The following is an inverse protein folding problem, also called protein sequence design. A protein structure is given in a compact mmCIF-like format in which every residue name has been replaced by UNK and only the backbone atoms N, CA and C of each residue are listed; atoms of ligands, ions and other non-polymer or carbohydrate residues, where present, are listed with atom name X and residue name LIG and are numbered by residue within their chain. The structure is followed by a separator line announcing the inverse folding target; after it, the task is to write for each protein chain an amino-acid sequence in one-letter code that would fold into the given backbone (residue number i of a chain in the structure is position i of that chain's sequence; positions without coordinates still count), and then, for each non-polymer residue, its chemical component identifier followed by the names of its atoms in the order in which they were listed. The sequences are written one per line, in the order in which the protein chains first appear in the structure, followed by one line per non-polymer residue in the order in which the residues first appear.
data_IF_597710104890
#
_entry.id   IF_597710104890
#
_cell.length_a   1.000
_cell.length_b   1.000
_cell.length_c   1.000
_cell.angle_alpha   90.00
_cell.angle_beta   90.00
_cell.angle_gamma   90.00
#
_symmetry.space_group_name_H-M   'P 1'
#
loop_
_entity.id
_entity.type
_entity.pdbx_description
1 polymer ?
#
# COMPACT_ATOMS: atom_id res chain seq x y z
N UNK A 1 15.30 27.93 5.80
CA UNK A 1 13.98 27.39 5.29
C UNK A 1 13.36 25.93 6.04
N UNK A 2 12.16 26.06 6.61
CA UNK A 2 11.24 25.25 7.08
C UNK A 2 11.10 24.23 6.37
N UNK A 3 11.36 22.78 6.55
CA UNK A 3 10.43 21.83 5.42
C UNK A 3 9.27 21.76 5.39
N UNK A 4 8.64 21.78 3.89
CA UNK A 4 7.43 21.80 3.47
C UNK A 4 6.98 20.13 3.38
N UNK A 5 5.76 19.33 3.17
CA UNK A 5 5.20 18.23 2.35
C UNK A 5 5.50 18.77 1.11
N UNK A 6 5.71 20.01 0.53
CA UNK A 6 5.29 19.95 -0.97
C UNK A 6 6.89 19.55 -1.83
N UNK A 7 8.11 20.55 -0.62
CA UNK A 7 9.22 20.30 -1.12
C UNK A 7 9.62 18.80 -0.99
N UNK A 8 9.15 17.87 0.10
CA UNK A 8 9.49 16.13 -0.23
C UNK A 8 8.86 15.70 -1.57
N UNK A 9 7.59 16.22 -2.47
CA UNK A 9 7.26 15.75 -3.40
C UNK A 9 8.42 16.34 -4.74
N UNK A 10 8.62 17.72 -4.54
CA UNK A 10 9.55 17.83 -5.52
C UNK A 10 10.45 17.57 -5.74
N UNK A 11 11.24 16.79 -4.60
CA UNK A 11 12.50 16.06 -4.88
C UNK A 11 12.28 14.50 -5.45
N UNK A 12 10.90 14.16 -5.03
CA UNK A 12 10.85 12.64 -5.21
C UNK A 12 9.95 12.68 -6.69
N UNK A 13 9.56 13.50 -7.62
CA UNK A 13 9.09 13.28 -8.82
C UNK A 13 9.85 12.58 -9.64
N UNK A 14 10.84 12.92 -9.71
CA UNK A 14 12.12 11.95 -10.84
C UNK A 14 11.84 10.97 -10.48
N UNK A 15 11.92 10.24 -9.49
CA UNK A 15 12.12 8.73 -8.90
C UNK A 15 10.31 8.28 -8.56
N UNK A 16 9.65 8.72 -8.39
CA UNK A 16 7.94 8.40 -8.52
C UNK A 16 6.74 9.00 -9.63
N UNK A 17 7.97 9.41 -10.61
CA UNK A 17 6.91 9.52 -11.60
C UNK A 17 5.76 8.63 -12.12
N UNK A 18 4.86 8.61 -12.30
CA UNK A 18 3.54 7.44 -12.92
C UNK A 18 4.16 7.67 -14.65
N UNK A 19 4.14 6.31 -15.21
CA UNK A 19 4.96 6.21 -16.54
C UNK A 19 3.87 7.10 -17.59
N UNK A 20 4.98 7.49 -18.70
CA UNK A 20 3.98 8.32 -19.99
C UNK A 20 2.39 8.02 -20.31
N UNK A 21 2.67 6.77 -20.42
CA UNK A 21 1.34 6.07 -20.89
C UNK A 21 0.21 6.25 -19.99
N UNK A 22 0.60 6.23 -18.61
CA UNK A 22 -0.77 6.29 -17.85
C UNK A 22 -1.38 7.56 -17.92
N UNK A 23 0.02 8.67 -17.41
CA UNK A 23 -0.52 10.34 -18.25
C UNK A 23 -1.46 10.37 -18.68
N UNK A 24 -1.49 9.72 -20.57
CA UNK A 24 -1.78 10.01 -21.66
C UNK A 24 -2.89 9.33 -21.56
N UNK A 25 -3.14 8.42 -20.62
CA UNK A 25 -4.92 7.56 -20.40
C UNK A 25 -5.54 8.66 -19.89
N UNK A 26 -4.87 8.83 -18.87
CA UNK A 26 -5.34 9.97 -17.53
C UNK A 26 -5.73 11.31 -18.33
N UNK A 27 -5.36 11.49 -19.29
CA UNK A 27 -6.11 13.03 -19.95
C UNK A 27 -6.64 12.91 -20.74
N UNK A 28 -6.26 11.81 -21.50
CA UNK A 28 -8.25 11.41 -22.17
C UNK A 28 -9.21 11.24 -22.07
N UNK A 29 -9.19 10.79 -20.67
CA UNK A 29 -10.39 10.20 -19.85
C UNK A 29 -10.78 11.62 -18.67
N UNK A 30 -10.14 12.25 -18.98
CA UNK A 30 -10.37 14.43 -18.89
C UNK A 30 -11.43 14.53 -20.07
N UNK A 31 -11.90 13.79 -21.30
CA UNK A 31 -11.83 14.42 -22.85
C UNK A 31 -12.82 13.36 -22.79
N UNK A 32 -14.36 14.79 -22.67
CA UNK A 32 -15.32 13.98 -23.11
C UNK A 32 -15.96 13.19 -23.97
N UNK A 33 -15.37 13.97 -25.44
CA UNK A 33 -15.36 13.04 -26.62
C UNK A 33 -14.23 11.60 -26.33
N UNK A 34 -13.90 11.48 -25.78
CA UNK A 34 -12.51 10.10 -26.24
C UNK A 34 -13.35 9.21 -25.78
N UNK A 35 -13.36 8.14 -27.00
CA UNK A 35 -13.40 6.84 -27.46
C UNK A 35 -13.23 5.80 -26.35
N UNK A 36 -13.52 4.78 -25.87
CA UNK A 36 -12.64 3.44 -25.29
C UNK A 36 -11.76 2.82 -26.24
N UNK A 37 -11.61 2.82 -27.37
CA UNK A 37 -11.08 2.68 -28.50
C UNK A 37 -9.34 3.13 -28.16
N UNK A 38 -9.28 4.18 -28.81
CA UNK A 38 -8.48 5.38 -28.43
C UNK A 38 -7.75 5.14 -26.92
N UNK A 39 -8.44 5.10 -25.73
CA UNK A 39 -8.06 5.01 -24.56
C UNK A 39 -7.08 3.39 -24.67
N UNK A 40 -7.74 2.26 -25.19
CA UNK A 40 -7.53 1.16 -25.25
C UNK A 40 -5.72 1.32 -26.01
N UNK A 41 -5.99 1.90 -27.69
CA UNK A 41 -5.07 1.66 -28.08
C UNK A 41 -3.82 2.59 -27.42
N UNK A 42 -3.75 3.82 -26.51
CA UNK A 42 -2.43 4.25 -25.86
C UNK A 42 -1.85 2.96 -24.78
N UNK A 43 -3.33 2.02 -24.24
CA UNK A 43 -2.93 1.34 -23.14
C UNK A 43 -2.05 0.55 -23.71
N UNK A 44 -2.47 -0.10 -24.61
CA UNK A 44 -1.76 -1.23 -25.66
C UNK A 44 -0.33 -1.16 -25.89
N UNK A 45 -0.04 0.59 -25.70
CA UNK A 45 1.49 0.90 -26.25
C UNK A 45 2.28 0.11 -25.17
N UNK A 46 1.88 -0.48 -24.01
CA UNK A 46 2.35 -0.81 -22.97
C UNK A 46 1.86 -2.14 -22.84
N UNK A 47 2.39 -3.27 -23.09
CA UNK A 47 2.00 -4.36 -23.28
C UNK A 47 2.58 -4.90 -21.82
N UNK A 48 3.11 -4.36 -20.36
CA UNK A 48 3.61 -4.62 -19.27
C UNK A 48 1.98 -4.31 -18.51
N UNK A 49 1.61 -2.84 -18.87
CA UNK A 49 0.65 -2.67 -18.21
C UNK A 49 -1.19 -3.24 -18.57
N UNK A 50 -0.93 -3.55 -20.02
CA UNK A 50 -2.53 -4.39 -20.26
C UNK A 50 -2.31 -5.55 -20.06
N UNK A 51 -0.70 -6.43 -20.08
CA UNK A 51 -1.14 -7.64 -19.34
C UNK A 51 -1.73 -7.35 -17.97
N UNK A 52 -0.91 -6.57 -16.90
CA UNK A 52 -1.31 -6.54 -15.53
C UNK A 52 -3.07 -6.14 -15.45
N UNK A 53 -3.57 -5.16 -16.38
CA UNK A 53 -5.12 -4.51 -16.36
C UNK A 53 -5.87 -5.96 -16.55
N UNK A 54 -5.67 -6.92 -17.54
CA UNK A 54 -6.37 -8.11 -18.21
C UNK A 54 -6.43 -9.04 -16.91
N UNK A 55 -5.19 -9.16 -15.95
CA UNK A 55 -5.23 -9.84 -15.06
C UNK A 55 -5.88 -9.41 -13.95
N UNK A 56 -5.61 -7.71 -13.91
CA UNK A 56 -7.02 -7.50 -12.45
C UNK A 56 -7.97 -7.85 -12.89
N UNK A 57 -8.80 -7.42 -14.15
CA UNK A 57 -9.85 -7.62 -14.45
C UNK A 57 -10.70 -8.84 -14.61
N UNK A 58 -9.31 -9.78 -15.22
CA UNK A 58 -9.83 -11.33 -14.92
C UNK A 58 -9.48 -12.48 -13.79
N UNK A 59 -9.24 -11.61 -12.35
CA UNK A 59 -9.27 -12.35 -10.81
C UNK A 59 -11.05 -12.61 -10.52
N UNK A 60 -10.91 -13.08 -9.71
CA UNK A 60 -11.65 -13.91 -9.31
C UNK A 60 -12.60 -12.66 -8.17
N UNK A 61 -11.37 -11.58 -8.28
CA UNK A 61 -11.83 -10.30 -7.04
C UNK A 61 -12.70 -9.41 -7.99
N UNK A 62 -12.67 -9.86 -9.67
CA UNK A 62 -13.74 -8.82 -10.53
C UNK A 62 -14.78 -9.86 -10.32
N UNK A 63 -14.83 -11.15 -10.43
CA UNK A 63 -15.75 -12.42 -10.83
C UNK A 63 -16.77 -12.23 -12.20
N UNK A 64 -15.95 -11.58 -13.08
CA UNK A 64 -16.50 -11.70 -14.76
C UNK A 64 -16.94 -12.89 -14.68
N UNK A 65 -17.92 -13.80 -15.89
CA UNK A 65 -18.04 -14.90 -15.74
C UNK A 65 -17.47 -15.22 -17.06
N UNK A 66 -17.00 -14.15 -17.88
CA UNK A 66 -16.44 -14.70 -19.51
C UNK A 66 -15.08 -14.02 -19.33
N UNK A 67 -13.81 -14.71 -19.74
CA UNK A 67 -12.49 -13.97 -19.60
C UNK A 67 -12.55 -12.79 -20.70
N UNK A 68 -11.86 -11.74 -20.03
CA UNK A 68 -12.01 -10.00 -20.91
C UNK A 68 -10.26 -10.23 -21.51
N UNK A 69 -10.19 -9.93 -22.89
CA UNK A 69 -9.33 -10.46 -23.65
C UNK A 69 -8.65 -9.34 -24.31
N UNK A 70 -8.88 -8.31 -24.19
CA UNK A 70 -9.17 -6.93 -24.46
C UNK A 70 -9.14 -5.77 -23.45
N UNK A 71 -8.51 -4.39 -23.84
CA UNK A 71 -8.50 -3.45 -23.32
C UNK A 71 -10.10 -2.61 -23.51
N UNK A 72 -10.52 -2.60 -24.83
CA UNK A 72 -11.64 -1.77 -25.32
C UNK A 72 -12.74 -2.73 -24.88
N UNK A 73 -12.77 -3.96 -24.32
CA UNK A 73 -13.79 -5.57 -23.97
C UNK A 73 -13.60 -4.59 -22.56
N UNK A 74 -12.41 -4.79 -21.86
CA UNK A 74 -12.62 -3.87 -20.21
C UNK A 74 -13.29 -2.98 -19.86
N UNK A 75 -13.16 -1.91 -20.57
CA UNK A 75 -13.49 -0.70 -20.61
C UNK A 75 -15.48 -0.81 -20.76
N UNK A 76 -15.62 -1.71 -21.75
CA UNK A 76 -17.04 -1.51 -22.33
C UNK A 76 -18.00 -2.63 -20.88
N UNK A 77 -16.87 -3.05 -20.07
CA UNK A 77 -17.57 -3.76 -19.21
C UNK A 77 -17.48 -3.45 -17.59
N UNK A 78 -16.09 -3.01 -17.34
CA UNK A 78 -15.45 -2.28 -16.05
C UNK A 78 -16.43 -0.81 -16.12
N UNK A 79 -16.07 -0.13 -17.25
CA UNK A 79 -16.38 1.31 -17.58
C UNK A 79 -15.16 2.01 -17.69
N UNK A 80 -15.16 3.23 -18.09
CA UNK A 80 -13.54 3.60 -18.58
C UNK A 80 -13.46 4.55 -17.23
N UNK A 81 -14.11 5.00 -16.42
CA UNK A 81 -13.47 5.30 -15.08
C UNK A 81 -12.32 4.69 -14.26
N UNK A 82 -13.49 3.67 -14.15
CA UNK A 82 -13.18 2.40 -13.52
C UNK A 82 -11.79 2.07 -13.99
N UNK A 83 -11.62 1.50 -14.84
CA UNK A 83 -10.38 1.08 -15.59
C UNK A 83 -9.46 2.09 -15.60
N UNK A 84 -9.34 3.22 -15.07
CA UNK A 84 -8.24 4.55 -15.44
C UNK A 84 -8.52 4.48 -13.81
N UNK A 85 -8.91 4.37 -13.07
CA UNK A 85 -8.93 4.39 -11.46
C UNK A 85 -7.94 3.21 -11.68
N UNK A 86 -7.97 1.94 -11.53
CA UNK A 86 -7.05 0.45 -11.31
C UNK A 86 -5.71 1.00 -11.91
N UNK A 87 -5.43 1.66 -13.36
CA UNK A 87 -4.43 1.91 -13.78
C UNK A 87 -3.63 2.71 -13.08
N UNK A 88 -4.36 3.77 -12.74
CA UNK A 88 -3.57 4.86 -11.47
C UNK A 88 -2.94 4.31 -10.18
N UNK A 89 -3.96 2.77 -9.59
CA UNK A 89 -3.64 1.83 -8.43
C UNK A 89 -2.52 1.28 -8.49
N UNK A 90 -2.66 0.62 -9.61
CA UNK A 90 -1.76 -0.74 -9.87
C UNK A 90 -0.25 0.08 -10.55
N UNK A 91 -0.20 1.09 -11.30
CA UNK A 91 0.90 1.62 -11.64
C UNK A 91 1.88 2.73 -10.65
N UNK A 92 0.91 2.91 -9.28
CA UNK A 92 1.52 3.34 -8.15
C UNK A 92 2.13 2.37 -7.63
N UNK A 93 1.27 1.49 -6.95
CA UNK A 93 2.34 0.38 -6.58
C UNK A 93 3.28 -0.37 -7.21
N UNK A 94 3.18 -0.18 -8.64
CA UNK A 94 4.71 -0.65 -9.37
C UNK A 94 5.71 0.35 -9.02
N UNK A 95 5.73 1.27 -9.31
CA UNK A 95 6.83 2.58 -8.94
C UNK A 95 7.35 2.92 -7.51
N UNK A 96 6.00 2.52 -6.78
CA UNK A 96 6.63 2.89 -5.12
C UNK A 96 7.26 1.50 -5.01
N UNK A 97 6.98 -0.19 -4.82
CA UNK A 97 7.77 -1.05 -4.53
C UNK A 97 8.88 -1.57 -5.20
N UNK A 98 9.50 -0.43 -5.82
CA UNK A 98 10.91 -0.54 -6.64
C UNK A 98 11.65 0.21 -5.77
N UNK A 99 10.58 1.05 -5.47
CA UNK A 99 11.97 2.49 -4.08
C UNK A 99 13.18 1.65 -3.16
N UNK A 100 13.61 1.75 -3.20
CA UNK A 100 14.40 1.03 -1.67
C UNK A 100 13.64 1.39 -0.16
N UNK A 101 13.73 1.26 0.87
CA UNK A 101 13.36 1.51 1.86
C UNK A 101 13.67 0.51 2.82
N UNK A 102 14.17 0.97 3.90
CA UNK A 102 14.66 0.07 5.11
C UNK A 102 13.85 0.61 6.56
N UNK A 103 13.23 1.25 6.34
CA UNK A 103 12.34 1.98 7.36
C UNK A 103 10.67 0.90 7.85
N UNK A 104 10.41 0.40 6.86
CA UNK A 104 9.69 -0.61 7.04
C UNK A 104 9.68 -1.65 6.02
N UNK A 105 8.74 -3.10 6.54
CA UNK A 105 8.60 -3.83 5.49
C UNK A 105 7.34 -3.56 4.53
N UNK A 106 8.03 -3.26 3.27
CA UNK A 106 7.19 -3.14 2.12
C UNK A 106 5.61 -4.13 1.76
N UNK A 107 6.35 -5.01 2.04
CA UNK A 107 5.24 -6.56 2.01
C UNK A 107 3.65 -5.94 2.70
N UNK A 108 4.15 -5.64 4.33
CA UNK A 108 2.98 -5.79 4.76
C UNK A 108 2.31 -3.91 5.05
N UNK A 109 3.56 -2.80 4.43
CA UNK A 109 2.83 -1.23 4.02
C UNK A 109 1.64 -1.85 2.94
N UNK A 110 2.18 -2.76 1.26
CA UNK A 110 1.09 -2.50 0.61
C UNK A 110 0.16 -3.56 0.92
N UNK A 111 0.20 -4.22 1.94
CA UNK A 111 -0.95 -5.42 2.56
C UNK A 111 -1.92 -4.87 3.09
N UNK A 112 -1.33 -4.15 4.24
CA UNK A 112 -2.66 -3.20 5.13
C UNK A 112 -3.10 -2.10 3.79
N UNK A 113 -2.36 -1.29 2.98
CA UNK A 113 -2.96 -0.37 1.75
C UNK A 113 -4.19 -0.90 0.56
N UNK A 114 -3.81 -2.45 0.26
CA UNK A 114 -5.00 -3.35 -0.17
C UNK A 114 -5.84 -3.70 -0.17
N UNK A 115 -5.66 -4.06 1.64
CA UNK A 115 -6.76 -4.81 2.37
C UNK A 115 -7.40 -3.45 2.51
N UNK A 116 -7.24 -2.39 3.24
CA UNK A 116 -7.80 -1.24 2.98
C UNK A 116 -8.33 -0.37 1.80
N UNK A 117 -7.91 -0.99 0.41
CA UNK A 117 -8.73 -0.40 -0.79
C UNK A 117 -10.06 -1.69 -0.79
N UNK A 118 -9.77 -2.96 -0.18
CA UNK A 118 -10.90 -3.81 -0.29
C UNK A 118 -11.75 -3.65 0.53
N UNK A 119 -11.88 -3.57 1.74
CA UNK A 119 -12.94 -3.11 2.82
C UNK A 119 -13.56 -2.11 2.38
N UNK A 120 -12.64 -0.87 1.78
CA UNK A 120 -12.98 0.88 1.09
C UNK A 120 -14.31 0.34 0.10
N UNK A 121 -13.94 -0.38 -0.59
CA UNK A 121 -14.94 -0.72 -1.88
C UNK A 121 -16.17 -1.67 -1.20
N UNK A 122 -16.06 -2.49 -0.27
CA UNK A 122 -16.92 -3.00 0.55
C UNK A 122 -18.22 -2.30 1.12
N UNK A 123 -17.18 -1.20 1.81
CA UNK A 123 -17.97 -0.07 2.53
C UNK A 123 -18.88 0.97 1.21
N UNK A 124 -18.20 0.61 0.23
CA UNK A 124 -19.03 1.58 -0.83
C UNK A 124 -20.25 0.97 -1.65
N UNK A 125 -19.60 -0.40 -1.42
CA UNK A 125 -20.99 -0.93 -2.02
C UNK A 125 -22.20 -0.88 -1.06
N UNK A 126 -22.10 -0.95 0.62
CA UNK A 126 -22.67 -1.05 1.34
C UNK A 126 -24.14 0.75 0.99
N UNK A 127 -22.74 1.59 1.15
CA UNK A 127 -23.45 2.94 0.91
C UNK A 127 -23.97 3.27 -0.67
N UNK A 128 -23.93 2.00 -1.14
CA UNK A 128 -24.38 2.55 -2.74
C UNK A 128 -23.67 3.15 -3.57
N UNK A 129 -22.76 3.35 -3.29
CA UNK A 129 -21.82 4.43 -3.91
C UNK A 129 -21.64 4.33 -5.30
N UNK A 130 -21.86 5.60 -6.28
CA UNK A 130 -21.99 5.01 -7.90
C UNK A 130 -20.60 4.44 -7.95
N UNK A 131 -19.26 4.52 -7.35
CA UNK A 131 -17.81 4.03 -8.42
C UNK A 131 -17.32 4.06 -6.79
N UNK A 132 -17.34 2.40 -6.63
CA UNK A 132 -17.00 1.25 -5.90
C UNK A 132 -15.14 1.30 -6.24
N UNK A 133 -14.66 0.98 -7.21
CA UNK A 133 -13.26 1.25 -7.97
C UNK A 133 -12.47 2.33 -7.38
N UNK A 134 -13.31 3.54 -7.66
CA UNK A 134 -12.42 4.50 -6.79
C UNK A 134 -12.29 4.76 -5.33
N UNK A 135 -13.02 4.56 -4.87
CA UNK A 135 -13.37 3.74 -3.43
C UNK A 135 -11.84 3.28 -2.78
N UNK A 136 -11.79 2.00 -3.39
CA UNK A 136 -10.90 0.94 -4.09
C UNK A 136 -9.27 1.76 -4.17
N UNK A 137 -9.24 2.15 -5.09
CA UNK A 137 -7.75 2.34 -5.22
C UNK A 137 -7.58 4.22 -4.30
N UNK A 138 -8.32 4.65 -3.74
CA UNK A 138 -8.20 5.53 -2.90
C UNK A 138 -7.94 4.69 -1.35
N UNK A 139 -8.65 3.70 -0.94
CA UNK A 139 -8.13 2.76 -0.04
C UNK A 139 -6.37 2.48 -0.05
N UNK A 140 -6.38 2.16 -1.69
CA UNK A 140 -5.23 1.26 -1.71
C UNK A 140 -4.04 2.33 -1.29
N UNK A 141 -3.91 3.66 -1.56
CA UNK A 141 -3.15 5.20 -2.02
C UNK A 141 -3.27 5.68 -1.00
N UNK A 142 -4.34 5.43 0.07
CA UNK A 142 -4.55 6.71 1.20
C UNK A 142 -3.09 7.09 1.84
N UNK A 143 -2.11 5.91 2.12
CA UNK A 143 -0.93 6.09 3.18
C UNK A 143 0.44 6.43 2.35
N UNK A 144 0.50 7.09 0.47
CA UNK A 144 1.49 6.98 -0.21
C UNK A 144 2.60 8.12 0.57
N UNK A 145 1.82 8.93 1.07
CA UNK A 145 2.87 9.54 1.33
C UNK A 145 4.33 9.42 2.08
N UNK A 146 3.51 8.36 3.13
CA UNK A 146 4.53 7.84 4.10
C UNK A 146 6.01 6.83 3.17
N UNK A 147 4.95 6.49 2.10
CA UNK A 147 6.55 6.22 1.16
C UNK A 147 7.46 7.38 0.97
N UNK A 148 7.37 8.64 0.83
CA UNK A 148 7.59 9.42 0.03
C UNK A 148 8.34 10.31 1.19
N UNK A 149 7.85 10.61 2.38
CA UNK A 149 8.58 10.84 3.63
C UNK A 149 9.21 9.92 3.98
N UNK A 150 9.38 8.63 3.99
CA UNK A 150 10.19 7.68 4.78
C UNK A 150 11.76 7.74 3.21
N UNK A 151 11.22 7.81 2.21
CA UNK A 151 12.94 7.72 1.30
C UNK A 151 13.52 9.05 1.03
N UNK A 152 12.66 10.45 1.39
CA UNK A 152 13.05 11.64 1.50
C UNK A 152 14.10 12.10 3.05
N UNK A 153 13.45 11.58 3.55
CA UNK A 153 13.20 12.07 5.14
C UNK A 153 13.80 10.92 6.36
N UNK A 154 14.69 10.08 5.45
CA UNK A 154 14.67 8.90 6.47
C UNK A 154 15.07 9.06 8.17
N UNK A 155 15.58 9.49 8.51
CA UNK A 155 16.05 9.92 9.99
C UNK A 155 15.01 10.30 10.66
N UNK A 156 13.93 11.26 10.31
CA UNK A 156 12.92 12.39 10.99
C UNK A 156 11.82 11.21 10.62
N UNK A 157 12.12 10.00 9.92
CA UNK A 157 10.69 9.02 9.76
C UNK A 157 10.71 8.28 10.57
N UNK A 158 11.77 7.61 10.88
CA UNK A 158 12.54 6.67 12.16
C UNK A 158 12.24 7.57 13.38
N UNK A 159 12.51 8.89 13.64
CA UNK A 159 12.13 9.33 15.12
C UNK A 159 10.48 9.51 14.76
N UNK A 160 9.78 9.89 13.91
CA UNK A 160 8.04 9.60 13.97
C UNK A 160 7.69 8.11 14.34
N UNK A 161 8.36 7.24 14.10
CA UNK A 161 7.82 5.77 13.98
C UNK A 161 8.12 5.40 15.46
N UNK A 162 9.35 6.07 16.03
CA UNK A 162 9.78 5.37 17.18
C UNK A 162 8.93 6.14 18.07
N UNK A 163 8.40 7.37 17.86
CA UNK A 163 7.75 8.25 18.80
C UNK A 163 6.51 7.69 19.27
N UNK A 164 5.67 7.29 18.06
CA UNK A 164 4.56 6.33 17.57
C UNK A 164 4.31 5.22 18.73
N UNK A 165 5.44 4.53 18.64
CA UNK A 165 5.93 3.22 19.19
C UNK A 165 6.09 3.30 20.34
N UNK A 166 6.44 4.44 21.24
CA UNK A 166 6.81 4.77 22.46
C UNK A 166 5.72 5.58 23.78
N UNK A 167 4.52 6.31 22.36
CA UNK A 167 3.59 7.28 22.79
C UNK A 167 2.30 6.31 23.09
N UNK A 168 1.38 6.62 23.17
CA UNK A 168 0.09 6.72 22.94
C UNK A 168 -0.43 7.65 22.16
N UNK A 169 0.47 7.58 20.84
CA UNK A 169 -0.08 8.66 19.70
C UNK A 169 0.00 7.54 18.42
N UNK A 170 -1.03 7.88 17.58
CA UNK A 170 -0.92 7.63 16.30
C UNK A 170 0.19 8.29 15.02
N UNK A 171 0.42 7.52 14.41
CA UNK A 171 1.66 8.33 13.40
C UNK A 171 1.57 9.17 13.04
N UNK A 172 0.34 9.59 12.49
CA UNK A 172 0.55 11.16 11.79
C UNK A 172 0.48 12.33 12.70
N UNK A 173 0.39 11.96 13.79
CA UNK A 173 0.10 12.97 14.89
C UNK A 173 1.85 13.09 15.22
N UNK A 174 2.65 11.54 15.60
CA UNK A 174 3.59 11.62 15.77
C UNK A 174 4.47 12.33 15.01
N UNK A 175 4.56 12.08 13.09
CA UNK A 175 4.64 13.05 12.16
C UNK A 175 4.66 14.55 12.12
N UNK A 176 3.12 14.85 12.56
CA UNK A 176 2.88 16.33 12.43
C UNK A 176 3.67 16.93 14.03
N UNK A 177 4.30 16.27 15.36
CA UNK A 177 5.06 16.64 15.78
C UNK A 177 6.64 16.93 15.76
N UNK A 178 7.01 16.15 14.64
CA UNK A 178 8.48 15.81 14.17
C UNK A 178 8.52 16.64 13.03
N UNK A 179 7.66 16.66 11.80
CA UNK A 179 7.85 17.38 10.81
C UNK A 179 7.14 18.37 10.54
N UNK A 180 5.72 18.93 11.61
CA UNK A 180 5.49 20.07 11.03
C UNK A 180 4.17 19.64 10.03
N UNK A 181 3.94 18.16 9.62
CA UNK A 181 2.76 17.89 8.75
C UNK A 181 2.83 16.18 8.71
N UNK A 182 2.40 15.76 8.04
CA UNK A 182 1.91 14.27 8.30
C UNK A 182 2.00 14.13 6.75
N UNK A 183 1.68 12.39 6.82
CA UNK A 183 2.03 11.76 5.15
C UNK A 183 0.48 11.89 4.99
N UNK A 184 -0.67 12.41 4.60
CA UNK A 184 -1.69 12.97 4.44
C UNK A 184 -1.38 13.92 3.95
N UNK A 185 -1.02 15.33 4.19
CA UNK A 185 -0.51 16.19 3.20
C UNK A 185 0.40 15.76 2.40
N UNK A 186 1.25 15.14 2.61
CA UNK A 186 2.35 14.83 1.43
C UNK A 186 2.22 13.86 0.40
N UNK A 187 1.08 13.15 1.12
CA UNK A 187 -0.11 12.26 0.02
C UNK A 187 -0.34 12.86 -1.07
N UNK A 188 -1.46 13.88 -0.44
CA UNK A 188 -2.05 15.41 -1.04
C UNK A 188 -1.29 16.35 -2.56
N UNK A 189 -0.11 16.64 -1.74
CA UNK A 189 0.57 16.87 -2.49
C UNK A 189 1.17 16.25 -3.72
N UNK A 190 1.80 15.48 -3.19
CA UNK A 190 1.80 14.13 -4.62
C UNK A 190 0.89 13.52 -5.45
N UNK A 191 -0.33 13.90 -5.20
CA UNK A 191 -1.79 13.36 -6.02
C UNK A 191 -1.78 14.98 -7.11
N UNK A 192 -1.64 16.14 -6.50
CA UNK A 192 -1.77 16.97 -6.79
C UNK A 192 -0.73 17.37 -8.11
N UNK A 193 1.13 16.68 -7.95
CA UNK A 193 2.15 16.61 -8.59
C UNK A 193 1.49 16.01 -10.15
N UNK A 194 1.09 14.45 -9.38
CA UNK A 194 0.08 13.80 -10.81
C UNK A 194 -0.99 14.14 -11.63
N UNK A 195 -1.44 15.14 -11.19
CA UNK A 195 -2.92 15.94 -11.41
C UNK A 195 -3.50 15.05 -11.58
N UNK A 196 -3.81 14.59 -10.41
CA UNK A 196 -4.98 13.42 -9.94
C UNK A 196 -6.58 14.59 -9.31
N UNK A 197 -7.45 14.18 -10.00
CA UNK A 197 -9.18 14.93 -9.16
C UNK A 197 -8.81 15.30 -8.17
N UNK A 198 -9.66 16.27 -7.30
CA UNK A 198 -9.56 16.68 -6.51
C UNK A 198 -10.33 15.63 -5.32
N UNK A 199 -10.85 14.81 -5.86
CA UNK A 199 -11.22 13.62 -4.63
C UNK A 199 -10.35 12.89 -4.33
N UNK A 200 -9.42 12.76 -4.91
CA UNK A 200 -7.85 11.91 -4.03
C UNK A 200 -7.15 12.92 -3.52
N UNK A 201 -7.15 14.08 -3.40
CA UNK A 201 -6.22 15.15 -2.90
C UNK A 201 -6.76 15.37 -1.71
N UNK A 202 -8.14 15.34 -1.49
CA UNK A 202 -9.04 15.70 -0.54
C UNK A 202 -8.84 14.61 0.38
N UNK A 203 -9.13 13.18 0.04
CA UNK A 203 -9.30 11.70 0.73
C UNK A 203 -7.84 11.88 1.07
N UNK A 204 -6.53 11.82 0.62
CA UNK A 204 -5.27 11.74 1.27
C UNK A 204 -5.39 12.63 2.38
N UNK A 205 -5.34 14.19 2.05
CA UNK A 205 -5.35 15.01 3.02
C UNK A 205 -5.92 14.46 4.68
N UNK A 206 -7.06 14.16 4.39
CA UNK A 206 -8.06 14.63 5.43
C UNK A 206 -8.36 13.05 5.77
N UNK A 207 -8.27 11.62 5.42
CA UNK A 207 -8.85 10.48 5.89
C UNK A 207 -8.30 10.21 7.26
N UNK A 208 -7.94 11.18 7.76
CA UNK A 208 -7.19 10.98 9.43
C UNK A 208 -8.55 11.62 10.24
N UNK A 209 -8.79 13.01 9.65
CA UNK A 209 -9.83 13.78 10.08
C UNK A 209 -10.73 14.32 8.86
N UNK A 210 -11.62 13.24 8.86
CA UNK A 210 -12.69 13.40 7.58
C UNK A 210 -13.99 14.42 7.97
N UNK A 211 -13.97 15.22 9.33
CA UNK A 211 -14.63 15.68 9.77
C UNK A 211 -14.26 17.09 9.14
N UNK A 212 -12.84 17.65 8.84
CA UNK A 212 -12.03 18.75 8.62
C UNK A 212 -11.92 18.83 7.11
N UNK A 213 -12.64 17.83 6.44
CA UNK A 213 -12.70 17.67 4.93
C UNK A 213 -14.25 18.83 4.26
N UNK A 214 -13.93 19.78 3.48
CA UNK A 214 -15.22 20.59 2.63
C UNK A 214 -15.20 20.09 1.96
N UNK A 215 -14.89 19.01 1.49
CA UNK A 215 -15.40 18.39 -0.37
C UNK A 215 -15.16 17.13 -0.19
N UNK A 216 -15.92 16.21 -0.07
CA UNK A 216 -15.86 14.58 -0.70
C UNK A 216 -15.59 14.09 0.89
N UNK A 217 -16.64 15.08 2.06
CA UNK A 217 -16.51 14.09 3.45
C UNK A 217 -17.24 12.70 3.52
N UNK A 218 -17.96 12.47 2.61
CA UNK A 218 -18.45 10.50 2.43
C UNK A 218 -17.52 9.69 2.15
N UNK A 219 -16.57 10.00 0.77
CA UNK A 219 -15.78 9.43 0.26
C UNK A 219 -14.53 9.34 1.45
N UNK A 220 -14.14 10.77 2.31
CA UNK A 220 -13.09 10.70 2.98
C UNK A 220 -13.79 9.91 4.49
N UNK A 221 -14.65 9.81 5.10
CA UNK A 221 -14.95 9.12 5.85
C UNK A 221 -15.41 7.83 5.70
N UNK A 222 -15.51 7.30 4.42
CA UNK A 222 -15.33 5.74 3.60
C UNK A 222 -14.02 4.94 4.01
N UNK A 223 -12.63 5.94 3.62
CA UNK A 223 -11.40 5.83 3.87
C UNK A 223 -10.97 5.58 4.88
N UNK A 224 -11.54 6.46 5.84
CA UNK A 224 -10.84 6.42 7.83
C UNK A 224 -11.38 5.25 8.17
N UNK A 225 -12.96 4.86 7.87
CA UNK A 225 -13.25 3.65 8.16
C UNK A 225 -12.95 2.30 8.00
N UNK A 226 -12.09 2.65 6.59
CA UNK A 226 -11.93 1.18 5.92
C UNK A 226 -9.62 1.23 6.54
N UNK A 227 -9.74 2.08 6.79
CA UNK A 227 -8.54 1.94 7.72
C UNK A 227 -8.16 1.82 8.94
N UNK A 228 -9.51 2.21 9.52
CA UNK A 228 -9.76 1.58 11.40
C UNK A 228 -9.79 0.24 11.25
N UNK A 229 -11.06 -0.17 10.14
CA UNK A 229 -11.15 -1.48 10.60
C UNK A 229 -10.35 -2.66 10.20
N UNK A 230 -9.43 -2.11 8.93
CA UNK A 230 -8.27 -2.79 8.59
C UNK A 230 -7.10 -2.79 9.61
N UNK A 231 -7.34 -2.09 10.38
CA UNK A 231 -6.41 -1.96 11.95
C UNK A 231 -6.47 -2.88 12.58
N UNK A 232 -7.63 -2.83 12.64
CA UNK A 232 -8.45 -3.91 13.95
C UNK A 232 -8.21 -4.68 13.37
N UNK A 233 -8.60 -5.55 12.04
CA UNK A 233 -8.53 -7.04 11.58
C UNK A 233 -7.16 -7.55 11.59
N UNK A 234 -6.23 -6.64 11.48
CA UNK A 234 -4.70 -7.06 11.18
C UNK A 234 -3.83 -6.74 12.40
N UNK A 235 -4.47 -6.33 13.49
CA UNK A 235 -3.89 -5.63 14.94
C UNK A 235 -3.10 -6.83 15.12
N UNK A 236 -1.87 -7.85 14.72
CA UNK A 236 -0.60 -8.37 15.74
C UNK A 236 -0.11 -8.04 16.64
N UNK A 237 0.46 -8.19 17.40
CA UNK A 237 1.24 -7.67 18.49
C UNK A 237 2.77 -7.21 18.50
N UNK A 238 2.39 -7.04 16.80
CA UNK A 238 4.11 -6.78 16.66
C UNK A 238 3.94 -5.67 15.84
N UNK A 239 2.44 -4.89 15.21
CA UNK A 239 2.22 -3.95 14.29
C UNK A 239 3.16 -2.94 15.09
N UNK A 240 3.97 -2.24 14.17
CA UNK A 240 4.92 -0.57 14.59
C UNK A 240 4.05 0.20 14.69
N UNK A 241 2.65 0.21 13.71
CA UNK A 241 1.74 1.20 13.19
C UNK A 241 0.18 0.84 14.55
N UNK A 242 0.08 1.75 15.13
CA UNK A 242 -0.83 2.06 16.17
C UNK A 242 -1.99 1.87 14.37
N UNK A 243 -3.43 1.77 14.68
CA UNK A 243 -4.52 2.17 14.10
C UNK A 243 -4.74 3.05 14.40
N UNK A 244 -4.87 4.14 13.83
CA UNK A 244 -6.09 5.18 13.42
C UNK A 244 -6.74 5.27 14.26
N UNK A 245 -6.76 6.37 15.31
CA UNK A 245 -7.74 6.53 16.24
C UNK A 245 -9.03 7.09 15.15
N UNK A 246 -10.28 6.15 15.92
CA UNK A 246 -11.29 5.84 15.00
C UNK A 246 -12.13 7.62 15.39
N UNK A 247 -12.42 8.29 14.48
CA UNK A 247 -13.06 9.73 14.73
C UNK A 247 -14.18 9.82 14.63
N UNK A 248 -15.22 9.71 15.79
CA UNK A 248 -16.20 9.49 15.91
C UNK A 248 -17.31 10.03 14.97
N UNK A 249 -17.15 11.54 14.07
CA UNK A 249 -18.05 11.79 13.15
C UNK A 249 -18.02 10.57 11.89
N UNK A 250 -16.96 9.89 11.95
CA UNK A 250 -17.19 8.81 10.23
C UNK A 250 -17.98 8.53 10.07
N UNK A 251 -18.55 7.86 11.17
CA UNK A 251 -20.09 6.92 11.32
C UNK A 251 -21.39 7.87 10.75
N UNK A 252 -21.24 8.89 11.75
CA UNK A 252 -22.54 9.52 11.30
C UNK A 252 -22.53 10.72 9.90
N UNK A 253 -21.13 10.60 9.25
CA UNK A 253 -20.69 11.24 7.60
C UNK A 253 -21.04 10.18 6.72
N UNK A 254 -21.22 8.24 7.07
CA UNK A 254 -21.13 7.41 6.43
C UNK A 254 -22.69 7.39 6.12
N UNK A 255 -23.75 7.45 8.03
CA UNK A 255 -24.79 6.92 8.09
C UNK A 255 -24.98 5.65 8.13
N UNK A 256 -23.92 4.99 8.73
CA UNK A 256 -23.28 3.37 8.58
C UNK A 256 -23.56 3.26 10.23
N UNK A 257 -23.53 1.91 10.85
CA UNK A 257 -23.54 1.39 12.09
C UNK A 257 -22.48 0.61 12.59
N UNK A 258 -21.80 0.35 13.49
CA UNK A 258 -20.67 -0.84 14.01
C UNK A 258 -21.11 -2.21 13.39
N UNK A 259 -22.31 -2.49 13.38
CA UNK A 259 -23.27 -3.75 13.25
C UNK A 259 -22.48 -4.04 11.73
N UNK A 260 -22.27 -3.21 10.93
CA UNK A 260 -21.48 -3.91 9.94
C UNK A 260 -19.89 -4.11 9.54
N UNK A 261 -19.66 -4.40 10.54
CA UNK A 261 -18.32 -4.35 10.70
C UNK A 261 -17.71 -6.33 10.58
N UNK A 262 -18.57 -6.53 11.31
CA UNK A 262 -18.47 -8.69 11.02
C UNK A 262 -18.90 -8.81 9.38
N UNK A 263 -20.10 -8.31 8.40
CA UNK A 263 -20.12 -8.37 7.45
C UNK A 263 -19.13 -8.04 6.30
N UNK A 264 -18.87 -6.57 6.71
CA UNK A 264 -17.62 -5.92 6.02
C UNK A 264 -16.22 -6.69 5.92
N UNK A 265 -15.81 -7.30 7.14
CA UNK A 265 -14.47 -7.76 7.54
C UNK A 265 -14.58 -8.92 6.83
N UNK A 266 -15.31 -10.14 7.28
CA UNK A 266 -15.58 -11.39 6.43
C UNK A 266 -15.91 -11.68 4.85
N UNK A 267 -16.64 -10.14 4.21
CA UNK A 267 -16.31 -9.81 2.75
C UNK A 267 -15.26 -9.72 2.18
N UNK A 268 -14.32 -8.56 2.78
CA UNK A 268 -13.13 -8.50 2.25
C UNK A 268 -11.81 -9.27 2.99
N UNK A 269 -12.00 -10.65 3.76
CA UNK A 269 -11.29 -11.49 3.50
C UNK A 269 -11.33 -12.76 2.95
N UNK A 270 -12.78 -12.60 2.38
CA UNK A 270 -13.02 -13.58 1.05
C UNK A 270 -12.37 -12.98 -0.39
N UNK A 271 -12.15 -11.97 -0.25
CA UNK A 271 -11.57 -11.14 -1.52
C UNK A 271 -10.19 -10.65 -1.65
N UNK A 272 -9.66 -10.79 -0.42
CA UNK A 272 -8.22 -10.25 0.07
C UNK A 272 -7.32 -10.66 -0.91
N UNK A 273 -7.02 -12.31 -0.82
CA UNK A 273 -6.21 -13.20 -1.67
C UNK A 273 -5.84 -12.97 -3.09
N UNK A 274 -7.12 -12.98 -3.49
CA UNK A 274 -7.49 -12.84 -4.92
C UNK A 274 -6.94 -11.45 -5.47
N UNK A 275 -7.33 -10.86 -4.77
CA UNK A 275 -6.77 -9.13 -5.24
C UNK A 275 -5.41 -8.84 -4.97
N UNK A 276 -4.43 -9.49 -3.98
CA UNK A 276 -3.38 -9.52 -3.65
C UNK A 276 -2.53 -10.26 -4.43
N UNK A 277 -3.25 -11.46 -4.89
CA UNK A 277 -2.36 -12.44 -6.28
C UNK A 277 -2.27 -11.23 -7.48
N UNK A 278 -3.26 -10.62 -7.53
CA UNK A 278 -3.71 -9.63 -9.19
C UNK A 278 -2.92 -8.34 -9.16
N UNK A 279 -2.99 -7.54 -7.68
CA UNK A 279 -2.38 -6.43 -7.62
C UNK A 279 -1.07 -6.57 -7.26
N UNK A 280 -0.66 -7.15 -6.23
CA UNK A 280 0.88 -6.35 -5.96
C UNK A 280 1.67 -7.59 -6.45
N UNK A 281 3.18 -7.07 -6.87
CA UNK A 281 4.14 -7.61 -6.92
C UNK A 281 4.52 -9.30 -6.71
N UNK A 282 5.06 -10.15 -7.68
CA UNK A 282 5.05 -11.19 -7.08
C UNK A 282 6.49 -11.63 -6.65
N UNK A 283 6.79 -11.87 -5.60
CA UNK A 283 8.17 -11.71 -4.90
C UNK A 283 8.97 -12.71 -5.75
N UNK A 284 8.91 -13.83 -6.04
CA UNK A 284 9.65 -14.68 -6.63
C UNK A 284 10.02 -14.47 -7.97
N UNK A 285 8.86 -13.53 -8.91
CA UNK A 285 9.40 -13.19 -9.99
C UNK A 285 10.78 -11.63 -9.65
N UNK A 286 10.22 -10.99 -8.75
CA UNK A 286 11.22 -10.28 -8.58
C UNK A 286 12.96 -10.43 -8.18
N UNK A 287 12.96 -11.46 -7.37
CA UNK A 287 14.36 -12.20 -6.96
C UNK A 287 14.67 -12.79 -8.22
N UNK A 288 13.93 -13.29 -9.19
CA UNK A 288 14.66 -14.23 -10.52
C UNK A 288 15.30 -12.79 -11.57
N UNK A 289 14.14 -11.78 -11.57
CA UNK A 289 15.29 -10.31 -12.62
C UNK A 289 16.31 -9.75 -11.83
N UNK A 290 16.34 -9.83 -10.23
CA UNK A 290 17.32 -9.32 -9.52
C UNK A 290 18.73 -10.31 -10.02
N UNK A 291 19.15 -11.54 -9.69
CA UNK A 291 20.47 -12.07 -9.63
C UNK A 291 20.87 -12.33 -11.46
N UNK A 292 19.89 -12.00 -12.40
CA UNK A 292 20.36 -12.39 -13.51
C UNK A 292 21.23 -11.10 -14.52
N UNK A 293 22.10 -9.97 -13.69
CA UNK A 293 22.92 -8.99 -13.67
C UNK A 293 24.03 -8.44 -13.06
N UNK A 294 24.66 -9.57 -12.25
CA UNK A 294 25.93 -9.83 -11.86
C UNK A 294 26.52 -10.84 -11.51
N UNK A 295 26.86 -11.78 -12.84
CA UNK A 295 28.11 -12.43 -12.88
C UNK A 295 28.88 -12.19 -14.31
N UNK A 296 29.37 -11.02 -13.89
CA UNK A 296 30.91 -11.12 -14.56
C UNK A 296 31.99 -10.03 -14.12
N UNK A 297 32.72 -10.69 -13.37
CA UNK A 297 33.73 -10.17 -13.01
C UNK A 297 34.33 -11.34 -11.76
N UNK A 298 35.38 -12.01 -12.28
CA UNK A 298 36.20 -12.67 -11.57
C UNK A 298 36.41 -12.07 -9.93
N UNK A 299 36.10 -12.79 -9.08
CA UNK A 299 36.71 -13.13 -7.69
C UNK A 299 36.50 -13.92 -6.68
N UNK A 300 37.52 -15.47 -7.23
CA UNK A 300 37.14 -16.73 -5.82
C UNK A 300 36.76 -16.00 -4.76
N UNK A 301 35.71 -16.65 -4.24
CA UNK A 301 35.92 -16.95 -2.82
C UNK A 301 36.72 -17.60 -1.98
N UNK A 302 37.82 -17.20 -1.25
CA UNK A 302 38.84 -17.91 -0.33
C UNK A 302 37.49 -18.46 0.67
N UNK A 303 37.42 -19.82 0.49
CA UNK A 303 36.73 -20.24 1.91
C UNK A 303 37.83 -20.36 3.21
N UNK A 304 37.36 -19.68 4.31
CA UNK A 304 38.42 -20.23 5.68
C UNK A 304 37.96 -21.64 6.13
N UNK A 305 39.16 -22.20 6.06
CA UNK A 305 39.00 -23.65 6.89
C UNK A 305 38.23 -23.90 8.32
N UNK A 306 37.59 -24.90 9.00
CA UNK A 306 36.84 -24.92 9.77
C UNK A 306 37.98 -24.74 10.82
N UNK A 307 37.75 -24.14 11.95
CA UNK A 307 38.70 -24.73 13.52
C UNK A 307 37.88 -25.71 13.99
N UNK A 308 38.90 -26.67 13.98
CA UNK A 308 38.99 -27.78 14.91
C UNK A 308 38.75 -27.46 16.39
N UNK A 309 37.37 -27.91 17.31
CA UNK A 309 37.07 -27.71 18.13
C UNK A 309 38.36 -28.55 19.27
N UNK A 310 38.68 -27.76 20.16
CA UNK A 310 39.61 -27.88 21.25
C UNK A 310 39.50 -29.49 22.32
N UNK A 311 40.07 -30.37 22.31
CA UNK A 311 39.87 -31.41 22.81
C UNK A 311 39.66 -30.82 24.63
N UNK A 312 38.43 -31.27 24.99
CA UNK A 312 38.60 -30.98 26.60
C UNK A 312 38.72 -32.48 27.49
N UNK A 313 40.46 -32.10 28.12
CA UNK A 313 40.85 -33.06 28.73
C UNK A 313 39.59 -33.91 29.59
N UNK A 314 39.49 -34.70 30.24
CA UNK A 314 38.77 -35.59 31.12
C UNK A 314 39.44 -35.24 31.99
N UNK A 315 39.38 -34.74 33.47
CA UNK A 315 39.97 -34.85 34.62
C UNK A 315 39.67 -36.25 35.31
N UNK A 316 40.02 -37.38 36.02
CA UNK A 316 39.34 -38.35 36.50
C UNK A 316 38.75 -37.58 37.76
N UNK A 317 37.78 -38.10 38.77
CA UNK A 317 38.01 -38.05 40.04
C UNK A 317 37.75 -39.45 40.45
N UNK A 318 38.36 -39.41 41.77
CA UNK A 318 38.02 -41.07 42.21
C UNK A 318 36.93 -41.61 43.01
N UNK A 319 36.36 -42.14 42.71
CA UNK A 319 34.98 -43.01 43.30
C UNK A 319 34.98 -43.04 45.29
N UNK A 320 33.41 -42.70 45.58
CA UNK A 320 33.52 -43.08 46.82
C UNK A 320 33.53 -44.15 47.62
N UNK A 321 34.25 -44.38 48.52
CA UNK A 321 34.84 -45.69 49.59
C UNK A 321 32.95 -45.92 49.73
N UNK A 322 32.92 -47.68 49.98
CA UNK A 322 31.88 -48.17 51.14
C UNK A 322 31.82 -48.39 52.06
N UNK A 323 30.95 -47.42 53.24
CA UNK A 323 30.88 -47.69 54.60
C UNK A 323 30.17 -48.77 55.05
N UNK A 324 30.56 -49.19 55.70
CA UNK A 324 29.77 -50.85 56.43
C UNK A 324 29.34 -50.24 57.73
N UNK A 325 28.32 -50.65 57.86
CA UNK A 325 27.14 -50.37 58.87
C UNK A 325 27.85 -51.42 59.56
N UNK A 326 26.72 -51.25 61.33
CA UNK A 326 26.85 -52.27 62.44
C UNK A 326 25.32 -52.50 62.53
#
# INVERSE_FOLDING_TARGET
MTLTARDLVNDTLELASLPGVVIRAMELLNHPNTSASEIGEIIAEDPALTARLLRIVNSAFYGFPSRIETISRAITIVGTLELTDLILGSSAVQVFSRLPNQLVDMERFWEHSLYTGVVARVLARFLRAPNTERCFVMGLLHDIGALVMYRQQPDLSREALEKATREPLSLHLAEREVFGFDHGEVGAELMRAWNLPDSFVAIARHHHQPSTAERYRLETATIHLADVITGMAHSTASATRRASALEPGAWELTGLSVEIMEPVVAEADAQFEEARAAILPNRRAAYAAGFSRTTDRGLSPVCPAPRRPARQRRSCRPGPVPQRDP
#
